data_IF_247259491995
#
_entry.id   IF_247259491995
#
_cell.length_a   1.000
_cell.length_b   1.000
_cell.length_c   1.000
_cell.angle_alpha   90.00
_cell.angle_beta   90.00
_cell.angle_gamma   90.00
#
_symmetry.space_group_name_H-M   'P 1'
#
loop_
_entity.id
_entity.type
_entity.pdbx_description
1 polymer ?
#
# COMPACT_ATOMS: atom_id res chain seq x y z
N UNK A 1 47.76 -18.02 8.82
CA UNK A 1 47.22 -16.84 8.13
C UNK A 1 46.16 -16.57 7.57
N UNK A 2 45.24 -16.62 8.11
CA UNK A 2 43.35 -16.75 8.08
C UNK A 2 43.07 -15.75 7.20
N UNK A 3 41.66 -16.42 6.62
CA UNK A 3 41.25 -15.69 5.43
C UNK A 3 40.93 -13.78 6.28
N UNK A 4 40.70 -13.21 4.84
CA UNK A 4 40.33 -11.95 5.74
C UNK A 4 38.84 -11.76 5.40
N UNK A 5 38.41 -12.05 6.59
CA UNK A 5 36.79 -12.11 7.19
C UNK A 5 36.60 -10.28 6.73
N UNK A 6 36.31 -10.29 5.52
CA UNK A 6 35.31 -8.55 5.28
C UNK A 6 33.91 -8.67 6.32
N UNK A 7 34.13 -8.54 7.66
CA UNK A 7 33.05 -7.66 8.18
C UNK A 7 32.38 -6.47 7.70
N UNK A 8 30.84 -6.58 6.85
CA UNK A 8 30.37 -5.19 6.57
C UNK A 8 30.11 -4.70 7.77
N UNK A 9 29.88 -3.14 7.35
CA UNK A 9 29.25 -2.76 8.61
C UNK A 9 28.24 -1.52 8.16
N UNK A 10 27.21 -1.63 8.72
CA UNK A 10 26.05 -0.35 8.34
C UNK A 10 26.37 0.20 9.46
N UNK A 11 26.12 1.77 9.35
CA UNK A 11 26.48 2.97 9.66
C UNK A 11 24.91 3.18 10.91
N UNK A 12 24.69 3.92 12.18
CA UNK A 12 23.53 4.16 12.92
C UNK A 12 23.80 5.68 13.18
N UNK A 13 22.32 5.76 13.62
CA UNK A 13 22.50 7.24 14.13
C UNK A 13 22.48 7.35 15.65
N UNK A 14 23.16 7.69 16.36
CA UNK A 14 23.41 7.77 18.18
C UNK A 14 21.15 8.09 18.55
N UNK A 15 20.59 8.97 17.91
CA UNK A 15 19.65 8.69 18.31
C UNK A 15 18.72 7.51 18.41
N UNK A 16 18.97 6.58 17.51
CA UNK A 16 18.35 5.03 17.65
C UNK A 16 18.67 4.14 18.42
N UNK A 17 19.86 4.09 19.27
CA UNK A 17 20.32 3.79 20.16
C UNK A 17 19.70 3.25 21.72
N UNK A 18 19.13 1.66 21.79
CA UNK A 18 18.71 1.37 22.65
C UNK A 18 19.41 1.68 24.01
N UNK A 19 18.88 2.21 25.35
CA UNK A 19 19.29 3.37 26.32
C UNK A 19 18.56 2.42 27.52
N UNK A 20 19.43 2.05 28.37
CA UNK A 20 18.70 1.66 30.28
C UNK A 20 18.27 0.04 29.86
N UNK A 21 17.94 -0.96 28.67
CA UNK A 21 17.97 -1.69 28.56
C UNK A 21 19.40 -2.80 28.01
N UNK A 22 19.14 -3.98 27.55
CA UNK A 22 20.48 -4.52 26.87
C UNK A 22 20.73 -4.69 25.62
N UNK A 23 21.43 -4.08 24.91
CA UNK A 23 21.59 -3.92 23.46
C UNK A 23 21.40 -5.57 23.02
N UNK A 24 20.72 -5.53 21.76
CA UNK A 24 20.90 -6.94 21.11
C UNK A 24 22.53 -7.13 20.18
N UNK A 25 23.28 -6.59 19.69
CA UNK A 25 24.55 -5.94 18.79
C UNK A 25 25.44 -5.52 19.68
N UNK A 26 26.22 -5.49 18.54
CA UNK A 26 27.93 -5.18 18.81
C UNK A 26 27.74 -3.49 18.41
N UNK A 27 28.57 -2.85 19.30
CA UNK A 27 28.71 -1.09 18.34
C UNK A 27 30.34 -0.82 18.47
N UNK A 28 29.97 -0.19 17.22
CA UNK A 28 31.65 -0.37 16.39
C UNK A 28 31.46 1.45 16.37
N UNK A 29 32.99 1.82 15.76
CA UNK A 29 32.95 2.80 15.68
C UNK A 29 34.13 2.76 14.30
N UNK A 30 34.42 3.28 13.67
CA UNK A 30 35.27 3.66 12.23
C UNK A 30 36.76 4.43 13.19
N UNK A 31 37.68 3.91 13.61
CA UNK A 31 38.78 4.95 13.79
C UNK A 31 39.77 4.99 13.01
N UNK A 32 39.42 4.86 11.59
CA UNK A 32 40.17 5.35 10.72
C UNK A 32 39.70 7.09 9.94
N UNK A 33 40.36 8.11 10.29
CA UNK A 33 40.21 9.03 9.35
C UNK A 33 41.03 9.30 8.43
N UNK A 34 41.13 8.20 7.78
CA UNK A 34 42.02 8.20 5.63
C UNK A 34 40.36 7.09 5.32
N UNK A 35 39.85 7.73 4.36
CA UNK A 35 38.99 7.13 3.68
C UNK A 35 39.97 6.15 2.83
N UNK A 36 39.10 4.82 2.19
CA UNK A 36 39.64 3.93 1.57
C UNK A 36 40.17 2.94 2.90
N UNK A 37 40.91 3.55 4.30
CA UNK A 37 41.29 2.79 4.83
C UNK A 37 40.57 2.88 6.33
N UNK A 38 39.73 1.99 6.09
CA UNK A 38 38.64 2.18 7.58
C UNK A 38 39.05 0.86 8.22
N UNK A 39 39.14 1.23 9.56
CA UNK A 39 39.14 0.20 10.61
C UNK A 39 38.02 0.38 11.44
N UNK A 40 37.38 -0.89 11.86
CA UNK A 40 35.87 -0.84 12.61
C UNK A 40 37.03 -1.68 13.76
N UNK A 41 36.28 -0.67 15.11
CA UNK A 41 36.91 -1.13 16.24
C UNK A 41 35.74 -0.98 17.27
N UNK A 42 34.89 -2.29 17.69
CA UNK A 42 33.98 -2.09 18.94
C UNK A 42 34.54 -1.36 20.14
N UNK A 43 33.15 -0.56 20.82
CA UNK A 43 33.55 0.02 21.79
C UNK A 43 32.60 -0.51 22.82
N UNK A 44 31.21 -1.17 22.25
CA UNK A 44 30.52 -1.68 23.53
C UNK A 44 30.21 -2.69 22.66
N UNK A 45 29.99 -4.43 23.58
CA UNK A 45 29.17 -5.47 23.33
C UNK A 45 28.00 -5.04 23.34
N UNK A 46 27.98 -6.22 22.93
CA UNK A 46 26.47 -7.04 22.81
C UNK A 46 25.87 -7.56 23.96
N UNK A 47 24.63 -7.45 24.57
CA UNK A 47 24.46 -7.94 26.02
C UNK A 47 24.54 -6.59 26.78
N UNK A 48 25.19 -5.93 26.96
CA UNK A 48 25.43 -5.04 27.68
C UNK A 48 24.49 -3.74 27.67
N UNK A 49 23.82 -3.13 28.84
CA UNK A 49 23.17 -2.02 28.81
C UNK A 49 23.61 -0.46 28.86
N UNK A 50 23.26 0.25 28.04
CA UNK A 50 24.13 1.62 27.49
C UNK A 50 23.29 2.85 28.45
N UNK A 51 23.83 3.59 29.43
CA UNK A 51 23.64 4.52 29.65
C UNK A 51 23.31 5.98 28.74
N UNK A 52 22.35 6.93 28.96
CA UNK A 52 22.37 8.11 28.52
C UNK A 52 23.46 9.38 28.15
N UNK A 53 24.37 8.57 29.55
CA UNK A 53 25.71 9.55 29.90
C UNK A 53 26.39 8.83 28.87
N UNK A 54 26.58 7.57 28.46
CA UNK A 54 27.05 6.82 27.42
C UNK A 54 27.14 7.36 25.83
N UNK A 55 25.91 6.87 25.38
CA UNK A 55 25.46 7.88 24.20
C UNK A 55 26.15 9.51 24.05
N UNK A 56 25.75 10.09 24.77
CA UNK A 56 26.01 11.28 24.81
C UNK A 56 27.87 11.51 24.54
N UNK A 57 28.46 10.86 25.46
CA UNK A 57 29.98 10.51 25.44
C UNK A 57 30.14 9.99 24.20
N UNK A 58 29.56 9.11 23.59
CA UNK A 58 30.00 8.79 22.31
C UNK A 58 29.73 9.67 21.30
N UNK A 59 28.33 10.59 20.75
CA UNK A 59 28.02 11.62 20.22
C UNK A 59 28.93 12.67 20.04
N UNK A 60 29.52 13.04 21.37
CA UNK A 60 30.71 14.21 21.21
C UNK A 60 31.87 13.84 20.88
N UNK A 61 32.29 12.59 20.82
CA UNK A 61 33.61 12.38 20.47
C UNK A 61 34.14 10.74 19.12
N UNK A 62 32.73 10.84 18.62
CA UNK A 62 32.51 9.87 17.32
C UNK A 62 31.50 10.68 16.38
N UNK A 63 31.86 10.51 15.00
CA UNK A 63 31.25 11.16 13.84
C UNK A 63 29.86 10.51 13.86
N UNK A 64 30.21 9.04 13.53
CA UNK A 64 28.60 7.88 13.14
C UNK A 64 29.00 6.85 14.39
N UNK A 65 28.14 5.82 14.67
CA UNK A 65 28.57 4.81 15.09
C UNK A 65 27.91 3.37 14.08
N UNK A 66 28.76 2.26 14.04
CA UNK A 66 28.34 1.24 13.20
C UNK A 66 27.86 0.22 13.81
N UNK A 67 27.39 -1.34 13.35
CA UNK A 67 26.78 -2.22 13.92
C UNK A 67 27.07 -2.95 12.70
N UNK A 68 27.72 -4.48 13.41
CA UNK A 68 27.98 -5.69 11.62
C UNK A 68 26.63 -5.53 10.63
N UNK A 69 26.84 -6.33 9.68
CA UNK A 69 25.50 -6.36 9.21
C UNK A 69 25.00 -8.06 9.25
N UNK A 70 25.43 -8.42 9.47
CA UNK A 70 25.75 -9.88 10.04
C UNK A 70 24.35 -9.99 11.64
N UNK A 71 24.39 -8.35 12.07
CA UNK A 71 23.39 -8.22 13.70
C UNK A 71 22.03 -6.97 13.09
N UNK A 72 22.23 -6.88 11.78
CA UNK A 72 20.91 -5.61 11.36
C UNK A 72 19.46 -5.99 11.77
N UNK A 73 19.42 -7.28 11.84
CA UNK A 73 18.17 -7.86 12.07
C UNK A 73 17.93 -7.07 13.70
N UNK A 74 18.53 -7.62 14.29
CA UNK A 74 18.86 -7.64 15.91
C UNK A 74 18.88 -5.85 16.42
N UNK A 75 19.45 -5.18 15.98
CA UNK A 75 19.44 -3.31 15.73
C UNK A 75 17.80 -2.99 15.42
N UNK A 76 17.33 -3.56 14.49
CA UNK A 76 16.37 -3.22 13.44
C UNK A 76 14.88 -3.92 14.63
N UNK A 77 15.25 -4.92 15.46
CA UNK A 77 13.93 -5.27 16.33
C UNK A 77 13.91 -4.52 17.53
N UNK A 78 15.54 -4.10 17.96
CA UNK A 78 15.63 -3.41 19.31
C UNK A 78 14.47 -1.75 18.80
N UNK A 79 15.03 -1.48 17.43
CA UNK A 79 14.63 -0.42 17.29
C UNK A 79 13.04 -0.15 17.24
N UNK A 80 12.72 -1.54 16.88
CA UNK A 80 10.84 -1.18 17.65
C UNK A 80 9.94 -1.22 18.54
N UNK A 81 11.09 -2.13 19.59
CA UNK A 81 11.10 -2.17 21.18
C UNK A 81 11.23 -1.26 21.82
N UNK A 82 12.15 0.17 21.35
CA UNK A 82 12.31 1.92 21.85
C UNK A 82 11.00 1.90 21.64
N UNK A 83 10.74 2.47 22.95
CA UNK A 83 9.35 3.51 22.78
C UNK A 83 10.21 4.79 22.86
N UNK A 84 11.32 5.02 23.08
CA UNK A 84 11.35 6.55 23.17
C UNK A 84 11.51 6.87 21.59
N UNK A 85 11.70 6.92 20.53
CA UNK A 85 12.12 6.63 19.17
C UNK A 85 10.58 7.22 18.40
N UNK A 86 10.08 7.95 17.76
CA UNK A 86 8.70 7.84 16.96
C UNK A 86 8.76 7.09 16.03
N UNK A 87 7.24 6.63 15.74
CA UNK A 87 7.53 5.46 14.60
C UNK A 87 7.87 5.94 13.54
N UNK A 88 7.97 7.13 12.92
CA UNK A 88 8.02 8.01 11.90
C UNK A 88 9.46 7.50 11.64
N UNK A 89 10.45 7.74 12.79
CA UNK A 89 11.60 7.70 12.67
C UNK A 89 12.48 6.13 12.43
N UNK A 90 11.47 5.03 12.94
CA UNK A 90 11.43 3.65 12.89
C UNK A 90 11.36 3.34 11.12
N UNK A 91 10.67 3.67 10.56
CA UNK A 91 10.07 3.84 9.64
C UNK A 91 11.07 4.26 8.42
N UNK A 92 11.36 5.44 8.54
CA UNK A 92 12.89 6.11 8.36
C UNK A 92 13.75 4.70 8.25
N UNK A 93 14.35 4.60 9.11
CA UNK A 93 15.47 3.39 9.00
C UNK A 93 14.98 2.32 7.99
N UNK A 94 14.00 1.95 8.57
CA UNK A 94 13.33 0.67 7.56
C UNK A 94 13.56 0.78 6.38
N UNK A 95 12.93 2.05 5.38
CA UNK A 95 12.56 2.35 4.29
C UNK A 95 14.01 2.54 3.76
N UNK A 96 15.13 3.04 4.55
CA UNK A 96 16.62 3.06 3.94
C UNK A 96 16.99 1.89 3.91
N UNK A 97 17.00 0.88 4.99
CA UNK A 97 17.47 -0.27 4.75
C UNK A 97 16.83 -1.13 3.85
N UNK A 98 15.27 -1.19 3.49
CA UNK A 98 14.74 -1.63 2.49
C UNK A 98 15.29 -0.87 0.89
N UNK A 99 15.78 -0.01 0.96
CA UNK A 99 16.34 0.79 -0.29
C UNK A 99 17.65 0.02 -0.48
N UNK A 100 18.35 -0.16 0.57
CA UNK A 100 19.75 -0.98 0.15
C UNK A 100 19.63 -2.94 -0.42
N UNK A 101 18.12 -2.77 -0.09
CA UNK A 101 18.64 -4.57 -0.65
C UNK A 101 17.59 -4.11 -1.87
N UNK A 102 16.78 -3.49 -1.88
CA UNK A 102 15.67 -3.24 -3.14
C UNK A 102 16.93 -2.63 -4.48
N UNK A 103 18.07 -1.51 -3.98
CA UNK A 103 19.11 -0.94 -4.77
C UNK A 103 19.73 -2.20 -5.21
N UNK A 104 20.33 -3.25 -4.70
CA UNK A 104 21.23 -4.61 -5.25
C UNK A 104 20.60 -5.53 -5.42
N UNK A 105 19.11 -5.62 -5.74
CA UNK A 105 18.44 -6.41 -6.67
C UNK A 105 18.33 -5.31 -7.69
N UNK A 106 18.26 -4.04 -7.90
CA UNK A 106 17.60 -2.91 -8.85
C UNK A 106 18.89 -2.89 -10.03
N UNK A 107 20.27 -2.85 -9.59
CA UNK A 107 21.37 -2.28 -9.94
C UNK A 107 22.26 -2.85 -10.89
N UNK A 108 22.01 -1.95 -12.11
CA UNK A 108 22.09 -2.36 -13.68
C UNK A 108 23.70 -3.30 -13.66
N UNK A 109 24.82 -2.73 -12.98
CA UNK A 109 26.03 -2.87 -12.72
C UNK A 109 26.44 -4.57 -12.42
N UNK A 110 25.41 -4.96 -11.81
CA UNK A 110 25.88 -6.20 -10.95
C UNK A 110 24.94 -7.56 -11.61
N UNK A 111 25.65 -8.26 -11.96
CA UNK A 111 25.25 -10.00 -12.32
C UNK A 111 24.91 -10.91 -10.65
N UNK A 112 23.53 -10.52 -10.43
CA UNK A 112 23.12 -11.52 -9.13
C UNK A 112 23.13 -12.83 -9.74
N UNK A 113 24.12 -13.70 -8.69
CA UNK A 113 24.19 -14.98 -8.99
C UNK A 113 22.83 -15.29 -7.73
N UNK A 114 22.90 -16.58 -7.48
CA UNK A 114 21.38 -17.41 -7.35
C UNK A 114 21.82 -16.96 -5.18
N UNK A 115 22.98 -17.04 -4.92
CA UNK A 115 23.09 -16.63 -3.91
C UNK A 115 22.85 -15.55 -3.05
N UNK A 116 23.58 -14.16 -3.87
CA UNK A 116 23.64 -13.03 -3.58
C UNK A 116 22.11 -12.82 -3.97
N UNK A 117 21.07 -13.38 -4.33
CA UNK A 117 19.71 -13.24 -4.55
C UNK A 117 18.97 -13.47 -3.54
N UNK A 118 19.29 -15.01 -3.08
CA UNK A 118 18.51 -15.55 -1.56
C UNK A 118 18.79 -15.07 -0.61
N UNK A 119 19.88 -14.59 -0.57
CA UNK A 119 20.60 -13.27 0.74
C UNK A 119 19.99 -12.34 0.73
N UNK A 120 19.83 -11.80 -0.76
CA UNK A 120 19.21 -10.21 -0.29
C UNK A 120 17.79 -10.15 -0.53
N UNK A 121 17.34 -11.34 -0.76
CA UNK A 121 15.57 -11.31 -0.67
C UNK A 121 14.76 -11.92 0.96
N UNK A 122 16.43 -12.60 1.82
CA UNK A 122 16.20 -13.02 3.16
C UNK A 122 16.06 -11.39 3.51
N UNK A 123 17.27 -10.26 3.12
CA UNK A 123 16.96 -9.08 4.03
C UNK A 123 15.64 -7.97 3.76
N UNK A 124 14.97 -8.20 2.64
CA UNK A 124 14.03 -7.86 2.07
C UNK A 124 13.11 -8.37 3.05
N UNK A 125 12.94 -9.71 3.49
CA UNK A 125 12.22 -10.63 4.41
C UNK A 125 11.92 -9.57 5.92
N UNK A 126 13.03 -9.90 6.46
CA UNK A 126 13.41 -9.17 7.56
C UNK A 126 13.20 -7.72 7.87
N UNK A 127 13.34 -7.20 6.77
CA UNK A 127 13.15 -5.54 6.83
C UNK A 127 11.57 -5.44 6.61
N UNK A 128 10.77 -6.39 6.04
CA UNK A 128 9.11 -6.31 6.34
C UNK A 128 9.01 -7.18 7.29
N UNK A 129 9.17 -7.56 8.02
CA UNK A 129 9.30 -8.35 9.30
C UNK A 129 9.28 -7.43 10.38
N UNK A 130 10.09 -6.24 10.14
CA UNK A 130 9.97 -5.16 11.16
C UNK A 130 9.14 -3.77 10.70
N UNK A 131 8.61 -3.74 9.54
CA UNK A 131 7.59 -3.38 8.81
C UNK A 131 6.67 -3.68 9.40
N UNK A 132 6.50 -4.43 9.36
CA UNK A 132 4.99 -5.53 10.15
C UNK A 132 4.68 -4.78 11.37
N UNK A 133 5.54 -4.78 11.98
CA UNK A 133 5.69 -4.28 13.62
C UNK A 133 5.29 -2.29 13.94
N UNK A 134 5.50 -1.81 12.64
CA UNK A 134 5.43 -0.55 12.83
C UNK A 134 4.02 -0.03 12.16
N UNK A 135 3.43 -0.72 11.24
CA UNK A 135 2.57 -0.41 10.28
C UNK A 135 1.13 -1.23 10.20
N UNK A 136 1.42 -2.49 10.92
CA UNK A 136 0.03 -3.55 11.10
C UNK A 136 -1.44 -2.58 11.03
N UNK A 137 -1.10 -1.98 12.39
CA UNK A 137 -2.32 -1.19 12.82
C UNK A 137 -2.48 0.49 11.98
N UNK A 138 -1.96 0.84 11.31
CA UNK A 138 -2.12 2.11 10.84
C UNK A 138 -2.79 1.86 9.36
N UNK A 139 -4.00 2.82 9.01
CA UNK A 139 -5.04 3.28 8.24
C UNK A 139 -4.18 3.56 6.81
N UNK A 140 -5.01 3.39 5.68
CA UNK A 140 -4.16 3.98 4.28
C UNK A 140 -3.87 5.31 4.60
N UNK A 141 -4.92 6.45 5.42
CA UNK A 141 -4.66 7.55 5.32
C UNK A 141 -3.24 7.92 6.56
N UNK A 142 -2.92 6.92 7.37
CA UNK A 142 -1.65 7.12 8.13
C UNK A 142 -0.07 6.45 7.87
N UNK A 143 -0.94 6.05 6.69
CA UNK A 143 0.41 5.37 5.64
C UNK A 143 0.71 6.40 4.25
N UNK A 144 -0.43 7.28 4.08
CA UNK A 144 0.01 8.55 3.09
C UNK A 144 0.77 9.57 3.96
N UNK A 145 0.15 9.86 5.31
CA UNK A 145 1.04 10.83 5.98
C UNK A 145 2.39 10.22 6.08
N UNK A 146 2.59 9.00 6.40
CA UNK A 146 3.87 8.34 6.77
C UNK A 146 4.90 8.70 5.56
N UNK A 147 3.88 8.06 4.47
CA UNK A 147 4.77 7.63 3.07
C UNK A 147 5.03 9.46 2.46
N UNK A 148 4.32 10.78 2.68
CA UNK A 148 4.56 12.31 2.45
C UNK A 148 5.41 12.75 3.15
N UNK A 149 5.56 12.62 4.44
CA UNK A 149 6.61 12.36 5.66
C UNK A 149 7.90 11.91 5.46
N UNK A 150 8.52 11.01 4.41
CA UNK A 150 9.40 10.24 3.76
C UNK A 150 10.06 10.37 2.56
N UNK A 151 9.57 11.62 1.82
CA UNK A 151 9.67 11.36 0.07
C UNK A 151 10.86 12.62 0.41
N UNK A 152 11.93 11.93 0.89
CA UNK A 152 13.13 13.33 0.41
C UNK A 152 13.93 12.75 -0.55
N UNK A 153 13.91 11.91 -0.83
CA UNK A 153 14.64 11.11 -2.45
C UNK A 153 14.07 10.82 -3.80
N UNK A 154 14.75 11.10 -4.97
CA UNK A 154 13.95 10.85 -6.00
C UNK A 154 14.41 9.33 -6.40
N UNK A 155 14.70 8.55 -5.40
CA UNK A 155 14.43 6.90 -6.09
C UNK A 155 13.43 6.48 -6.12
N UNK A 156 12.32 6.74 -7.13
CA UNK A 156 11.00 6.82 -7.47
C UNK A 156 10.54 5.13 -6.81
N UNK A 157 11.90 4.15 -8.16
CA UNK A 157 10.88 2.82 -7.88
C UNK A 157 11.22 1.59 -6.65
N UNK A 158 12.13 2.56 -6.12
CA UNK A 158 11.95 1.80 -4.55
C UNK A 158 11.10 2.69 -3.48
N UNK A 159 10.90 3.41 -3.85
CA UNK A 159 9.96 4.05 -2.59
C UNK A 159 8.46 3.61 -3.21
N UNK A 160 7.98 3.20 -4.63
CA UNK A 160 6.83 2.57 -4.74
C UNK A 160 6.76 1.13 -4.27
N UNK A 161 7.87 -0.04 -4.72
CA UNK A 161 7.25 -1.15 -3.88
C UNK A 161 7.51 -1.05 -2.34
N UNK A 162 8.15 0.01 -1.42
CA UNK A 162 8.00 -0.20 -0.30
C UNK A 162 6.79 0.54 0.27
N UNK A 163 6.01 1.25 -0.60
CA UNK A 163 4.29 2.38 -0.08
C UNK A 163 3.45 0.87 -0.82
N UNK A 164 3.64 0.33 -1.88
CA UNK A 164 2.90 -1.36 -1.85
C UNK A 164 3.22 -2.23 -0.84
N UNK A 165 4.09 -2.27 -0.39
CA UNK A 165 4.26 -3.24 1.05
C UNK A 165 3.74 -2.69 2.00
N UNK A 166 3.82 -1.18 2.49
CA UNK A 166 3.10 -0.97 3.72
C UNK A 166 1.12 -1.12 3.50
N UNK A 167 0.85 -1.05 2.13
CA UNK A 167 -0.19 -0.80 1.53
C UNK A 167 -0.81 -1.74 2.12
N UNK A 168 -0.35 -3.19 1.52
CA UNK A 168 -0.43 -4.38 1.36
C UNK A 168 -0.86 -4.85 2.64
N UNK A 169 -0.14 -4.79 3.59
CA UNK A 169 0.05 -4.99 4.77
C UNK A 169 -1.41 -4.51 5.83
N UNK A 170 -1.73 -3.74 5.58
CA UNK A 170 -2.84 -2.52 6.09
C UNK A 170 -4.13 -3.43 5.68
N UNK A 171 -4.11 -3.38 4.27
CA UNK A 171 -5.12 -3.78 3.58
C UNK A 171 -5.64 -5.56 4.11
N UNK A 172 -4.88 -6.02 4.28
CA UNK A 172 -4.01 -7.80 4.72
C UNK A 172 -4.93 -7.85 5.75
N UNK A 173 -4.44 -6.49 6.66
CA UNK A 173 -4.71 -6.74 8.34
C UNK A 173 -6.40 -6.44 8.72
N UNK A 174 -6.79 -5.73 7.33
CA UNK A 174 -8.11 -5.39 7.92
C UNK A 174 -9.02 -6.15 7.30
N UNK A 175 -8.78 -6.94 6.07
CA UNK A 175 -9.46 -8.27 5.74
C UNK A 175 -9.66 -9.16 6.74
N UNK A 176 -8.29 -9.32 7.36
CA UNK A 176 -8.30 -10.42 8.27
C UNK A 176 -7.33 -10.31 10.08
N UNK A 177 -8.23 -9.22 10.88
CA UNK A 177 -7.56 -8.74 12.04
C UNK A 177 -6.86 -9.77 12.53
N UNK A 178 -7.57 -10.69 12.93
CA UNK A 178 -6.32 -11.97 13.44
C UNK A 178 -5.53 -13.06 12.52
N UNK A 179 -5.12 -12.21 11.27
CA UNK A 179 -4.15 -12.71 10.98
C UNK A 179 -2.78 -12.62 11.64
N UNK A 180 -1.83 -14.05 11.74
CA UNK A 180 -0.65 -14.10 11.92
C UNK A 180 0.53 -13.38 11.23
N UNK A 181 1.80 -12.80 12.26
CA UNK A 181 3.05 -12.06 11.82
C UNK A 181 3.02 -12.61 10.73
N UNK A 182 3.25 -14.26 10.53
CA UNK A 182 3.67 -14.85 9.03
C UNK A 182 2.88 -14.44 7.77
N UNK A 183 2.06 -14.33 8.27
CA UNK A 183 0.82 -13.84 7.05
C UNK A 183 1.10 -12.21 6.71
N UNK A 184 1.07 -11.37 7.73
CA UNK A 184 1.59 -10.28 7.36
C UNK A 184 2.85 -9.89 6.44
N UNK A 185 4.11 -10.61 7.12
CA UNK A 185 5.13 -10.56 6.01
C UNK A 185 4.82 -11.49 4.93
N UNK A 186 4.22 -11.59 4.71
CA UNK A 186 3.74 -12.72 2.90
C UNK A 186 3.30 -11.50 2.47
N UNK A 187 2.33 -10.64 3.26
CA UNK A 187 1.09 -9.56 2.43
C UNK A 187 2.50 -8.51 1.99
N UNK A 188 3.09 -8.14 2.79
CA UNK A 188 4.34 -6.78 2.41
C UNK A 188 5.73 -7.39 1.46
N UNK A 189 5.72 -8.72 1.43
CA UNK A 189 6.82 -9.44 0.91
C UNK A 189 6.05 -9.58 -0.95
N UNK A 190 4.86 -10.11 -0.76
CA UNK A 190 4.06 -9.66 -1.74
C UNK A 190 3.64 -8.07 -2.38
N UNK A 191 4.17 -7.55 -1.90
CA UNK A 191 3.75 -5.70 -2.17
C UNK A 191 5.52 -5.36 -2.60
N UNK A 192 6.58 -5.84 -1.85
CA UNK A 192 7.61 -5.51 -1.74
C UNK A 192 8.59 -6.24 -3.31
N UNK A 193 8.01 -7.21 -3.60
CA UNK A 193 8.67 -7.97 -4.98
C UNK A 193 7.77 -8.02 -5.74
N UNK A 194 6.34 -7.62 -6.10
CA UNK A 194 5.62 -7.20 -7.13
C UNK A 194 6.35 -7.50 -8.54
N UNK A 195 7.14 -5.98 -8.74
CA UNK A 195 8.03 -5.56 -9.08
C UNK A 195 9.50 -6.29 -10.29
N UNK A 196 9.88 -7.28 -9.28
CA UNK A 196 11.33 -7.84 -9.12
C UNK A 196 11.08 -7.85 -10.50
N UNK A 197 10.63 -8.74 -11.73
CA UNK A 197 11.01 -8.29 -13.29
C UNK A 197 11.23 -7.77 -14.20
N UNK A 198 11.32 -6.27 -13.25
CA UNK A 198 12.14 -5.05 -14.11
C UNK A 198 13.55 -4.87 -14.06
N UNK A 199 14.13 -5.84 -13.42
CA UNK A 199 15.23 -6.28 -13.28
C UNK A 199 16.12 -6.65 -15.01
N UNK A 200 14.51 -7.07 -15.76
CA UNK A 200 15.38 -7.62 -17.24
C UNK A 200 14.42 -6.72 -18.26
N UNK A 201 14.20 -5.64 -17.76
CA UNK A 201 13.56 -4.70 -18.72
C UNK A 201 14.59 -3.25 -19.04
N UNK A 202 14.97 -2.89 -20.21
CA UNK A 202 16.12 -1.82 -20.55
C UNK A 202 15.60 -0.74 -19.69
N UNK A 203 16.74 0.02 -19.20
CA UNK A 203 16.94 0.90 -18.21
C UNK A 203 16.35 2.16 -19.16
N UNK A 204 16.28 2.45 -19.74
CA UNK A 204 15.37 3.24 -20.97
C UNK A 204 13.82 3.48 -20.66
N UNK A 205 13.30 2.28 -20.82
CA UNK A 205 11.68 2.06 -20.79
C UNK A 205 11.44 2.59 -19.11
N UNK A 206 12.49 1.81 -18.05
CA UNK A 206 11.97 1.88 -17.13
C UNK A 206 11.63 3.63 -17.01
N UNK A 207 13.22 3.97 -17.13
CA UNK A 207 12.90 5.38 -17.18
C UNK A 207 12.26 6.85 -18.26
N UNK A 208 11.29 5.75 -19.02
CA UNK A 208 11.08 7.12 -20.33
C UNK A 208 9.94 8.06 -19.42
N UNK A 209 10.01 9.01 -19.47
CA UNK A 209 9.74 10.49 -18.97
C UNK A 209 8.31 10.75 -20.05
N UNK A 210 8.22 9.90 -20.48
CA UNK A 210 6.16 10.17 -20.81
C UNK A 210 5.56 8.91 -21.24
N UNK A 211 4.66 8.61 -21.83
CA UNK A 211 4.02 7.29 -22.58
C UNK A 211 5.24 6.54 -23.37
N UNK A 212 5.10 5.35 -22.81
CA UNK A 212 6.02 4.18 -23.79
C UNK A 212 4.93 4.18 -25.16
N UNK A 213 5.77 3.86 -26.41
CA UNK A 213 5.27 3.23 -27.40
C UNK A 213 4.32 1.65 -27.15
N UNK A 214 3.62 1.85 -28.10
CA UNK A 214 2.81 0.05 -28.26
C UNK A 214 4.30 -0.90 -27.81
N UNK A 215 5.30 -0.73 -28.34
CA UNK A 215 6.24 -1.89 -28.50
C UNK A 215 6.95 -1.87 -27.27
N UNK A 216 7.39 -0.58 -26.70
CA UNK A 216 7.79 -0.22 -25.73
C UNK A 216 6.75 -0.79 -24.68
N UNK A 217 5.71 -0.95 -24.25
CA UNK A 217 4.58 -1.53 -23.23
C UNK A 217 4.64 -3.03 -23.70
N UNK A 218 4.71 -3.61 -24.83
CA UNK A 218 4.64 -5.47 -24.70
C UNK A 218 5.88 -5.73 -24.14
N UNK A 219 6.96 -4.63 -24.47
CA UNK A 219 8.15 -5.16 -23.51
C UNK A 219 8.17 -5.04 -22.20
N UNK A 220 7.51 -3.79 -21.67
CA UNK A 220 7.52 -3.68 -19.83
C UNK A 220 6.27 -5.13 -19.66
N UNK A 221 5.68 -5.53 -20.40
CA UNK A 221 4.19 -6.23 -20.13
C UNK A 221 5.21 -7.81 -19.84
N UNK A 222 6.22 -7.57 -20.46
CA UNK A 222 7.06 -9.21 -20.02
C UNK A 222 7.58 -9.80 -18.61
N UNK A 223 7.85 -8.36 -17.65
CA UNK A 223 8.44 -8.00 -15.92
C UNK A 223 7.55 -9.08 -15.23
N UNK A 224 6.21 -9.69 -15.11
CA UNK A 224 5.33 -10.72 -14.36
C UNK A 224 5.98 -11.99 -14.39
N UNK A 225 5.95 -12.40 -16.09
CA UNK A 225 6.65 -14.14 -16.14
C UNK A 225 8.42 -13.69 -16.12
N UNK A 226 9.28 -12.63 -16.43
CA UNK A 226 10.48 -12.72 -15.90
C UNK A 226 10.67 -12.47 -14.38
N UNK A 227 10.26 -11.74 -14.11
CA UNK A 227 10.00 -12.04 -12.38
C UNK A 227 10.29 -13.40 -11.40
N UNK A 228 8.67 -13.80 -12.14
CA UNK A 228 8.65 -15.16 -12.04
C UNK A 228 9.75 -16.54 -12.20
N UNK A 229 9.69 -15.80 -13.49
CA UNK A 229 10.98 -17.17 -14.21
C UNK A 229 12.30 -16.98 -13.37
N UNK A 230 12.86 -15.63 -12.91
CA UNK A 230 14.13 -15.54 -11.75
C UNK A 230 13.87 -16.39 -10.53
N UNK A 231 12.80 -16.51 -10.06
CA UNK A 231 12.74 -16.56 -8.34
C UNK A 231 12.32 -18.05 -8.64
N UNK A 232 11.92 -18.85 -9.68
CA UNK A 232 12.01 -20.38 -10.18
C UNK A 232 13.31 -20.83 -10.25
N UNK A 233 14.27 -20.10 -10.97
CA UNK A 233 15.37 -20.54 -11.70
C UNK A 233 16.74 -20.29 -10.21
N UNK A 234 16.66 -19.49 -9.75
CA UNK A 234 17.33 -18.41 -8.84
C UNK A 234 17.34 -18.75 -7.19
N UNK A 235 16.15 -19.26 -6.53
CA UNK A 235 16.13 -18.79 -5.58
C UNK A 235 15.07 -20.45 -4.87
N UNK A 236 15.82 -20.87 -4.40
CA UNK A 236 15.04 -22.80 -4.22
C UNK A 236 14.25 -22.67 -3.04
N UNK A 237 14.67 -21.96 -1.68
CA UNK A 237 13.79 -21.98 -0.14
C UNK A 237 14.37 -20.84 0.86
N UNK A 238 13.65 -19.95 0.91
CA UNK A 238 13.65 -19.00 2.21
C UNK A 238 12.62 -19.24 3.27
N UNK A 239 13.44 -19.39 4.21
CA UNK A 239 13.06 -19.57 5.93
C UNK A 239 11.67 -19.28 6.11
N UNK A 240 10.42 -19.47 6.13
CA UNK A 240 9.27 -18.34 6.31
C UNK A 240 9.10 -17.75 5.98
N UNK A 241 9.17 -18.06 3.81
CA UNK A 241 8.66 -17.47 3.33
C UNK A 241 8.08 -18.39 2.04
N UNK A 242 6.55 -18.10 1.41
CA UNK A 242 5.93 -19.07 0.99
C UNK A 242 6.53 -18.64 -0.84
N UNK A 243 7.59 -19.23 -1.33
CA UNK A 243 8.09 -18.68 -2.70
C UNK A 243 6.99 -19.33 -3.49
N UNK A 244 5.60 -19.80 -3.73
CA UNK A 244 5.03 -20.38 -4.05
C UNK A 244 3.79 -19.27 -4.57
N UNK A 245 3.77 -18.46 -3.23
CA UNK A 245 3.27 -17.67 -3.05
C UNK A 245 3.76 -16.22 -3.97
N UNK A 246 4.82 -15.83 -3.49
CA UNK A 246 5.43 -15.00 -3.92
C UNK A 246 5.31 -15.12 -5.62
N UNK A 247 5.80 -16.42 -6.28
CA UNK A 247 5.62 -16.18 -7.90
C UNK A 247 5.06 -16.37 -8.35
N UNK A 248 3.26 -16.57 -7.29
CA UNK A 248 1.96 -16.27 -8.27
C UNK A 248 2.07 -14.64 -8.11
N UNK A 249 2.29 -14.17 -7.22
CA UNK A 249 1.75 -12.87 -6.98
C UNK A 249 2.69 -11.89 -8.08
N UNK A 250 3.98 -12.11 -8.33
CA UNK A 250 4.61 -11.51 -9.06
C UNK A 250 4.07 -12.09 -10.87
N UNK A 251 3.75 -12.79 -10.77
CA UNK A 251 3.22 -13.11 -11.86
C UNK A 251 1.93 -12.93 -12.19
N UNK A 252 0.74 -12.61 -10.94
CA UNK A 252 -0.88 -12.34 -10.91
C UNK A 252 -0.82 -10.84 -10.63
N UNK A 253 -0.06 -10.09 -10.36
CA UNK A 253 -0.29 -9.07 -9.96
C UNK A 253 -0.89 -7.51 -10.92
N UNK A 254 -0.73 -7.78 -12.21
CA UNK A 254 -1.36 -7.24 -13.28
C UNK A 254 -2.75 -7.87 -14.14
N UNK A 255 -2.88 -9.56 -13.30
CA UNK A 255 -4.42 -9.92 -13.56
C UNK A 255 -5.71 -8.89 -13.61
N UNK A 256 -6.59 -8.51 -14.26
CA UNK A 256 -7.59 -7.29 -14.19
C UNK A 256 -8.87 -8.38 -13.76
N UNK A 257 -9.24 -8.77 -12.34
CA UNK A 257 -10.60 -9.14 -12.15
C UNK A 257 -11.10 -9.68 -13.37
N UNK A 258 -12.16 -9.08 -14.58
CA UNK A 258 -12.90 -9.25 -15.53
C UNK A 258 -11.93 -10.34 -16.02
N UNK A 259 -11.00 -10.38 -16.00
CA UNK A 259 -9.85 -11.36 -17.06
C UNK A 259 -8.91 -10.88 -18.27
N UNK A 260 -9.35 -9.57 -18.44
CA UNK A 260 -8.51 -8.60 -19.00
C UNK A 260 -7.12 -8.36 -18.67
N UNK A 261 -6.43 -8.71 -18.06
CA UNK A 261 -4.97 -8.52 -17.73
C UNK A 261 -4.04 -9.62 -18.48
N UNK A 262 -3.20 -9.47 -17.98
CA UNK A 262 -1.68 -10.43 -18.37
C UNK A 262 -0.98 -10.85 -17.34
N UNK A 263 0.28 -11.63 -17.39
CA UNK A 263 0.16 -12.59 -18.66
C UNK A 263 -0.66 -13.82 -18.91
N UNK A 264 -1.34 -14.44 -17.85
CA UNK A 264 -2.23 -15.27 -17.50
C UNK A 264 -3.99 -15.10 -18.27
N UNK A 265 -4.36 -14.08 -18.30
CA UNK A 265 -5.47 -13.63 -18.58
C UNK A 265 -6.53 -14.25 -17.80
N UNK A 266 -6.18 -14.41 -15.94
CA UNK A 266 -6.78 -15.08 -14.92
C UNK A 266 -7.99 -13.65 -14.34
N UNK A 267 -8.93 -14.36 -13.83
CA UNK A 267 -10.48 -13.68 -13.86
C UNK A 267 -10.85 -14.26 -12.04
N UNK A 268 -11.54 -13.11 -11.34
CA UNK A 268 -12.02 -13.29 -10.84
C UNK A 268 -11.35 -13.90 -9.44
N UNK A 269 -11.64 -15.33 -8.32
CA UNK A 269 -11.36 -15.89 -8.09
C UNK A 269 -10.09 -16.68 -8.07
N UNK A 270 -9.40 -16.99 -9.31
CA UNK A 270 -8.37 -17.92 -9.93
C UNK A 270 -7.02 -16.77 -9.88
N UNK A 271 -7.08 -15.46 -9.66
CA UNK A 271 -6.68 -14.59 -9.12
C UNK A 271 -6.32 -14.70 -7.49
N UNK A 272 -4.44 -15.29 -6.97
CA UNK A 272 -4.08 -15.32 -6.04
C UNK A 272 -4.48 -13.98 -5.33
N UNK A 273 -4.89 -13.86 -4.04
CA UNK A 273 -5.38 -13.20 -2.97
C UNK A 273 -4.45 -12.29 -2.87
N UNK A 274 -3.19 -12.61 -2.64
CA UNK A 274 -2.04 -11.26 -2.31
C UNK A 274 -1.89 -10.50 -3.79
N UNK A 275 -2.35 -11.93 -5.13
CA UNK A 275 -2.14 -10.72 -6.25
C UNK A 275 -3.18 -9.90 -6.44
N UNK A 276 -4.99 -10.24 -6.55
CA UNK A 276 -5.67 -9.10 -5.80
C UNK A 276 -5.60 -8.05 -5.12
N UNK A 277 -5.07 -8.17 -3.90
CA UNK A 277 -4.14 -7.30 -3.04
C UNK A 277 -2.99 -5.96 -3.48
N UNK A 278 -2.29 -6.62 -4.15
CA UNK A 278 -0.99 -6.10 -4.93
C UNK A 278 -1.70 -4.92 -5.65
N UNK A 279 -2.52 -5.89 -6.72
CA UNK A 279 -2.79 -4.97 -7.76
C UNK A 279 -4.12 -3.38 -7.38
N UNK A 280 -4.68 -3.93 -6.20
CA UNK A 280 -5.15 -2.55 -5.52
C UNK A 280 -4.57 -1.40 -4.85
N UNK A 281 -3.00 -2.05 -4.18
CA UNK A 281 -2.27 -1.18 -3.68
C UNK A 281 -1.18 -0.85 -4.54
N UNK A 282 -0.35 -1.39 -5.80
CA UNK A 282 0.01 -0.26 -6.79
C UNK A 282 -1.05 0.24 -7.47
N UNK A 283 -2.39 0.73 -7.31
CA UNK A 283 -3.16 1.15 -8.45
C UNK A 283 -3.48 2.38 -7.56
N UNK A 284 -3.46 2.35 -6.60
CA UNK A 284 -3.17 3.55 -4.61
C UNK A 284 -2.58 4.25 -5.06
N UNK A 285 -1.03 3.46 -4.87
CA UNK A 285 0.13 4.30 -4.84
C UNK A 285 0.36 5.26 -6.46
N UNK A 286 -0.01 4.40 -7.66
CA UNK A 286 0.25 4.52 -8.75
C UNK A 286 -0.73 6.21 -8.73
N UNK A 287 -1.61 6.45 -8.40
CA UNK A 287 -2.56 7.62 -8.10
C UNK A 287 -1.91 9.05 -7.08
N UNK A 288 -1.50 8.47 -6.08
CA UNK A 288 -1.19 8.95 -4.86
C UNK A 288 -0.01 9.47 -4.37
N UNK A 289 0.93 8.67 -4.72
CA UNK A 289 2.27 9.12 -5.03
C UNK A 289 2.52 9.85 -5.59
N UNK A 290 3.61 10.56 -5.34
CA UNK A 290 4.27 11.78 -6.50
C UNK A 290 4.71 11.13 -7.80
N UNK A 291 4.39 10.55 -8.69
CA UNK A 291 5.04 10.35 -10.21
C UNK A 291 5.34 11.81 -10.66
N UNK A 292 6.47 11.37 -11.56
CA UNK A 292 7.09 13.01 -11.69
C UNK A 292 6.31 14.39 -12.58
N UNK A 293 6.22 15.25 -12.15
CA UNK A 293 5.58 16.12 -12.41
C UNK A 293 3.79 16.57 -12.44
N UNK A 294 3.18 15.19 -12.10
CA UNK A 294 1.60 15.18 -11.68
C UNK A 294 1.13 15.36 -10.38
N UNK A 295 -0.33 16.25 -10.08
CA UNK A 295 -1.53 16.35 -9.22
C UNK A 295 -1.26 15.02 -8.33
N UNK A 296 -0.72 15.15 -7.48
CA UNK A 296 -1.18 14.20 -6.36
C UNK A 296 -2.93 13.98 -6.10
N UNK A 297 -3.64 12.96 -5.87
CA UNK A 297 -5.21 13.35 -5.69
C UNK A 297 -5.24 13.01 -3.93
N UNK A 298 -5.69 13.65 -3.12
CA UNK A 298 -6.58 12.57 -1.87
C UNK A 298 -6.78 11.26 -1.93
N UNK A 299 -6.86 10.96 -0.49
CA UNK A 299 -7.95 9.65 -0.37
C UNK A 299 -8.96 9.56 -1.22
N UNK A 300 -9.39 10.89 -0.62
CA UNK A 300 -11.22 10.68 -1.17
C UNK A 300 -11.22 10.86 -3.19
N UNK A 301 -10.20 11.28 -3.66
CA UNK A 301 -10.26 11.43 -5.11
C UNK A 301 -9.71 10.17 -5.28
N UNK A 302 -8.67 9.89 -4.81
CA UNK A 302 -7.97 8.12 -5.12
C UNK A 302 -9.45 7.16 -5.43
N UNK A 303 -10.09 7.20 -3.77
CA UNK A 303 -11.48 6.42 -3.81
C UNK A 303 -12.31 6.24 -5.10
N UNK A 304 -12.52 7.27 -5.31
CA UNK A 304 -13.67 8.30 -6.31
C UNK A 304 -13.25 7.76 -7.42
N UNK A 305 -11.87 7.53 -7.49
CA UNK A 305 -11.70 7.47 -9.37
C UNK A 305 -11.17 5.43 -9.33
N UNK A 306 -10.52 4.85 -8.29
CA UNK A 306 -11.09 3.48 -8.40
C UNK A 306 -11.81 2.78 -8.59
N UNK A 307 -13.26 3.34 -8.14
CA UNK A 307 -14.79 3.18 -7.71
C UNK A 307 -15.01 2.36 -9.47
N UNK A 308 -14.83 3.26 -10.18
CA UNK A 308 -14.90 2.72 -12.08
C UNK A 308 -14.64 1.69 -12.32
N UNK A 309 -13.27 1.05 -11.64
CA UNK A 309 -12.42 0.02 -12.41
C UNK A 309 -12.92 -1.16 -11.11
N UNK A 310 -13.75 -0.92 -9.94
CA UNK A 310 -14.17 -2.17 -9.45
C UNK A 310 -14.79 -3.10 -10.38
N UNK A 311 -15.22 -4.22 -10.18
CA UNK A 311 -15.17 -5.71 -11.22
C UNK A 311 -14.54 -5.51 -12.47
N UNK A 312 -13.83 -4.56 -13.01
CA UNK A 312 -13.18 -4.48 -13.95
C UNK A 312 -11.89 -4.84 -13.81
N UNK A 313 -11.15 -4.58 -12.77
CA UNK A 313 -9.58 -4.26 -12.81
C UNK A 313 -9.74 -4.94 -11.35
N UNK A 314 -10.70 -4.11 -10.52
CA UNK A 314 -9.95 -4.33 -9.13
C UNK A 314 -11.00 -5.27 -8.70
N UNK A 315 -11.03 -6.13 -7.73
CA UNK A 315 -11.29 -7.23 -6.83
C UNK A 315 -13.01 -6.35 -5.91
N UNK A 316 -14.00 -6.85 -5.99
CA UNK A 316 -14.85 -5.33 -5.18
C UNK A 316 -14.80 -5.67 -3.58
N UNK A 317 -14.52 -6.85 -3.24
CA UNK A 317 -14.28 -7.65 -1.44
C UNK A 317 -13.05 -6.87 -1.30
N UNK A 318 -12.16 -6.38 -2.14
CA UNK A 318 -10.70 -6.10 -0.97
C UNK A 318 -11.07 -4.91 -1.32
N UNK A 319 -11.41 -3.82 -2.57
CA UNK A 319 -11.71 -2.12 -2.70
C UNK A 319 -12.62 -2.07 -1.39
N UNK A 320 -14.09 -2.79 -1.21
CA UNK A 320 -14.33 -2.58 -0.03
C UNK A 320 -13.68 -2.19 1.28
N UNK A 321 -12.75 -3.41 1.38
CA UNK A 321 -11.58 -3.30 2.69
C UNK A 321 -11.23 -1.96 2.65
N UNK A 322 -10.42 -1.41 1.31
CA UNK A 322 -9.68 -0.15 0.77
C UNK A 322 -10.32 0.96 2.14
N UNK A 323 -11.77 1.06 1.66
CA UNK A 323 -12.05 2.62 1.31
C UNK A 323 -12.58 1.86 2.89
N UNK A 324 -12.82 1.07 3.60
CA UNK A 324 -13.64 0.84 5.22
C UNK A 324 -11.94 1.11 6.03
N UNK A 325 -11.07 0.52 5.39
CA UNK A 325 -9.75 0.82 6.54
C UNK A 325 -9.22 2.54 5.82
N UNK A 326 -9.55 2.96 4.51
CA UNK A 326 -9.60 4.74 5.17
C UNK A 326 -10.33 5.65 5.42
N UNK A 327 -11.49 4.61 6.26
CA UNK A 327 -12.27 6.00 7.40
C UNK A 327 -13.26 6.42 6.63
N UNK A 328 -13.88 6.26 5.26
CA UNK A 328 -14.44 6.44 4.49
C UNK A 328 -15.49 5.32 4.12
N UNK A 329 -17.12 6.48 3.84
CA UNK A 329 -18.29 5.71 3.22
C UNK A 329 -18.00 5.51 1.59
N UNK A 330 -18.15 4.76 1.12
CA UNK A 330 -17.83 5.01 -0.50
C UNK A 330 -19.18 5.68 -0.84
N UNK A 331 -19.03 6.81 -0.94
CA UNK A 331 -19.98 7.89 -1.62
C UNK A 331 -20.15 7.83 -3.29
N UNK A 332 -21.82 7.48 -3.20
CA UNK A 332 -22.35 7.31 -3.97
C UNK A 332 -22.92 8.09 -5.51
N UNK A 333 -21.90 9.48 -5.37
CA UNK A 333 -22.21 10.30 -6.06
C UNK A 333 -20.43 10.16 -7.34
N UNK A 334 -21.31 10.74 -8.21
CA UNK A 334 -20.14 10.42 -9.38
C UNK A 334 -19.20 11.29 -9.20
N UNK A 335 -17.53 10.30 -9.78
CA UNK A 335 -16.25 10.99 -9.62
C UNK A 335 -16.21 12.08 -10.79
N UNK A 336 -15.51 13.61 -10.26
CA UNK A 336 -15.55 14.76 -11.07
C UNK A 336 -14.55 14.09 -12.35
N UNK A 337 -13.83 13.20 -12.12
CA UNK A 337 -12.55 12.43 -13.03
C UNK A 337 -12.19 11.26 -12.84
N UNK A 338 -12.12 10.76 -14.55
CA UNK A 338 -11.91 9.01 -14.44
C UNK A 338 -10.31 8.39 -14.78
N UNK A 339 -10.06 8.03 -14.58
CA UNK A 339 -9.17 7.12 -15.83
C UNK A 339 -9.36 6.48 -16.64
N UNK A 340 -8.57 6.12 -18.05
CA UNK A 340 -9.22 5.46 -18.92
C UNK A 340 -9.23 3.97 -18.89
N UNK A 341 -10.51 3.06 -19.44
CA UNK A 341 -10.15 1.90 -19.36
C UNK A 341 -9.04 1.21 -19.69
N UNK A 342 -7.80 1.80 -20.32
CA UNK A 342 -6.69 1.10 -20.91
C UNK A 342 -5.65 1.70 -20.07
N UNK A 343 -5.78 2.03 -18.63
CA UNK A 343 -4.82 2.47 -17.92
C UNK A 343 -3.85 1.66 -17.11
N UNK A 344 -2.90 1.55 -16.46
CA UNK A 344 -2.22 0.59 -16.54
C UNK A 344 -0.78 1.52 -15.46
N UNK A 345 -0.91 0.87 -13.86
CA UNK A 345 -0.28 1.46 -13.43
C UNK A 345 1.47 1.02 -13.74
N UNK A 346 2.10 0.45 -14.46
CA UNK A 346 3.05 0.13 -15.24
C UNK A 346 3.46 0.99 -15.97
N UNK A 347 2.32 1.83 -16.83
CA UNK A 347 2.69 2.70 -17.98
C UNK A 347 3.24 4.01 -16.99
N UNK A 348 4.60 4.59 -17.64
CA UNK A 348 4.56 6.11 -17.20
C UNK A 348 3.52 6.88 -17.67
N UNK A 349 3.22 7.89 -16.72
CA UNK A 349 2.46 8.96 -16.92
C UNK A 349 3.30 9.98 -16.48
N UNK A 350 3.32 11.14 -17.45
CA UNK A 350 4.01 12.54 -16.83
C UNK A 350 2.86 13.30 -16.38
N UNK A 351 1.22 13.77 -16.68
CA UNK A 351 0.06 13.62 -15.74
C UNK A 351 -0.49 12.70 -16.21
N UNK A 352 -1.04 12.18 -15.15
CA UNK A 352 -2.26 11.27 -15.22
C UNK A 352 -3.08 11.47 -16.21
N UNK A 353 -3.82 10.52 -16.88
CA UNK A 353 -4.94 10.60 -18.37
C UNK A 353 -6.24 11.05 -18.26
N UNK A 354 -6.42 11.84 -17.31
CA UNK A 354 -7.91 12.10 -16.51
C UNK A 354 -8.58 12.27 -17.29
N UNK A 355 -9.92 11.92 -17.68
CA UNK A 355 -10.95 12.70 -18.33
C UNK A 355 -12.27 12.87 -17.54
N UNK A 356 -12.93 14.22 -17.85
CA UNK A 356 -13.78 14.64 -17.12
C UNK A 356 -15.48 13.82 -17.27
N UNK A 357 -15.87 13.12 -16.25
CA UNK A 357 -16.82 12.19 -16.17
C UNK A 357 -18.09 12.77 -17.07
N UNK A 358 -18.10 12.30 -18.33
CA UNK A 358 -19.98 12.06 -19.08
C UNK A 358 -20.31 10.88 -18.20
N UNK A 359 -21.78 11.21 -17.17
CA UNK A 359 -22.63 10.21 -17.36
C UNK A 359 -23.38 9.64 -18.70
N UNK A 360 -22.95 8.32 -18.68
CA UNK A 360 -23.98 7.72 -19.97
C UNK A 360 -25.22 8.34 -19.82
N UNK A 361 -25.82 8.91 -20.84
CA UNK A 361 -27.12 9.02 -21.43
C UNK A 361 -27.58 7.42 -21.39
N UNK A 362 -28.55 7.03 -21.01
CA UNK A 362 -29.04 5.86 -21.96
C UNK A 362 -30.03 6.35 -23.21
N UNK A 363 -29.48 6.50 -24.43
CA UNK A 363 -30.53 6.43 -25.31
C UNK A 363 -31.04 5.77 -25.65
N UNK A 364 -31.68 5.33 -24.89
CA UNK A 364 -32.99 4.04 -24.67
C UNK A 364 -33.73 4.96 -24.00
N UNK A 365 -34.61 5.31 -24.24
CA UNK A 365 -35.92 5.75 -23.84
C UNK A 365 -36.62 4.84 -23.66
N UNK A 366 -36.95 3.76 -22.96
CA UNK A 366 -37.58 2.48 -22.10
C UNK A 366 -39.10 2.97 -22.65
N UNK A 367 -39.41 4.11 -22.68
CA UNK A 367 -40.85 4.30 -22.75
C UNK A 367 -41.19 5.31 -23.60
N UNK A 368 -40.44 5.35 -24.91
CA UNK A 368 -40.99 5.62 -26.23
C UNK A 368 -41.70 6.91 -26.10
N UNK A 369 -41.07 8.37 -25.34
CA UNK A 369 -41.64 9.33 -25.88
C UNK A 369 -41.16 10.48 -27.10
N UNK A 370 -41.10 9.87 -28.04
CA UNK A 370 -40.83 10.73 -29.55
C UNK A 370 -42.74 10.19 -30.56
N UNK A 371 -43.17 10.98 -29.24
CA UNK A 371 -44.84 10.95 -29.98
C UNK A 371 -45.59 12.28 -29.54
N UNK A 372 -45.80 13.55 -30.06
CA UNK A 372 -46.68 14.69 -29.49
C UNK A 372 -48.06 14.12 -29.70
N UNK A 373 -48.59 12.90 -28.49
CA UNK A 373 -49.59 12.72 -28.25
C UNK A 373 -49.94 13.18 -26.92
N UNK A 374 -50.88 13.45 -26.33
CA UNK A 374 -51.94 13.89 -25.33
C UNK A 374 -51.52 12.54 -23.89
N UNK A 375 -51.18 13.49 -22.90
CA UNK A 375 -51.14 12.94 -21.69
C UNK A 375 -52.68 11.72 -21.13
N UNK A 376 -52.73 10.60 -21.18
CA UNK A 376 -53.67 9.69 -20.86
C UNK A 376 -54.15 10.14 -19.63
N UNK A 377 -55.50 10.52 -19.18
CA UNK A 377 -55.83 10.27 -18.00
C UNK A 377 -56.17 8.98 -18.01
N UNK A 378 -55.70 8.35 -16.57
CA UNK A 378 -55.93 6.84 -15.99
C UNK A 378 -57.74 7.11 -15.38
N UNK A 379 -58.35 6.22 -16.29
CA UNK A 379 -59.46 5.52 -15.71
C UNK A 379 -59.44 4.44 -14.59
N UNK A 380 -59.38 4.83 -13.49
CA UNK A 380 -59.80 3.42 -12.73
C UNK A 380 -61.22 3.36 -12.50
N UNK A 381 -60.92 2.22 -12.93
CA UNK A 381 -62.01 0.96 -13.57
C UNK A 381 -62.45 0.60 -12.04
N UNK A 382 -63.12 1.05 -11.02
CA UNK A 382 -63.98 0.20 -10.05
C UNK A 382 -65.07 -0.65 -10.34
N UNK A 383 -64.37 -2.28 -9.80
CA UNK A 383 -65.09 -2.95 -10.46
C UNK A 383 -65.21 -3.93 -9.13
N UNK A 384 -65.85 -4.11 -8.32
CA UNK A 384 -66.17 -4.67 -7.38
C UNK A 384 -67.38 -6.22 -7.37
N UNK A 385 -66.63 -7.22 -7.58
CA UNK A 385 -67.22 -8.57 -7.44
C UNK A 385 -66.68 -9.28 -6.22
N UNK A 386 -67.71 -9.65 -5.45
CA UNK A 386 -67.01 -10.64 -4.20
C UNK A 386 -66.96 -12.03 -4.95
N UNK A 387 -66.30 -12.73 -4.09
CA UNK A 387 -66.02 -14.23 -4.76
C UNK A 387 -66.44 -14.42 -2.80
N UNK A 388 -67.64 -15.83 -2.86
CA UNK A 388 -68.21 -16.10 -1.47
C UNK A 388 -67.63 -17.75 -0.94
N UNK A 389 -67.42 -17.85 0.16
CA UNK A 389 -67.11 -19.08 0.42
C UNK A 389 -67.14 -20.71 -0.21
N UNK A 390 -66.07 -21.30 -0.39
CA UNK A 390 -65.86 -22.49 0.30
C UNK A 390 -65.08 -22.82 1.30
N UNK A 391 -65.23 -24.13 1.88
CA UNK A 391 -64.45 -24.63 3.13
C UNK A 391 -63.18 -25.51 2.25
N UNK A 392 -62.21 -25.83 3.81
CA UNK A 392 -62.11 -26.67 4.57
C UNK A 392 -60.68 -26.10 5.15
N UNK A 393 -61.02 -26.44 6.71
CA UNK A 393 -59.97 -27.05 8.02
C UNK A 393 -58.92 -26.54 7.98
N UNK A 394 -58.62 -25.47 9.03
CA UNK A 394 -57.59 -25.88 10.29
C UNK A 394 -56.46 -26.27 9.96
N UNK A 395 -55.45 -25.23 10.57
CA UNK A 395 -54.84 -25.69 11.80
C UNK A 395 -54.29 -24.33 12.73
N UNK A 396 -54.31 -23.74 13.54
CA UNK A 396 -54.41 -23.13 14.57
C UNK A 396 -53.30 -22.90 15.11
N UNK A 397 -52.23 -22.21 15.64
CA UNK A 397 -51.59 -21.65 17.13
C UNK A 397 -51.27 -20.39 17.30
N UNK A 398 -52.03 -19.51 17.65
CA UNK A 398 -51.66 -18.27 18.51
C UNK A 398 -50.80 -17.24 18.26
N UNK A 399 -50.95 -15.83 18.99
CA UNK A 399 -50.66 -14.74 18.75
C UNK A 399 -50.18 -13.63 19.75
N UNK A 400 -49.21 -13.02 19.32
CA UNK A 400 -49.43 -11.62 20.56
C UNK A 400 -48.48 -10.41 19.52
N UNK A 401 -49.25 -9.63 18.92
CA UNK A 401 -49.84 -7.74 19.50
C UNK A 401 -48.69 -7.69 20.12
N UNK A 402 -48.98 -5.78 19.59
CA UNK A 402 -48.56 -4.54 19.50
C UNK A 402 -46.82 -4.52 20.17
N UNK A 403 -46.55 -3.62 19.87
CA UNK A 403 -46.83 -2.13 19.21
C UNK A 403 -46.14 -1.16 17.90
N UNK A 404 -46.54 -0.68 17.50
CA UNK A 404 -46.45 0.60 16.49
C UNK A 404 -46.30 1.96 16.91
N UNK A 405 -45.24 2.61 17.14
CA UNK A 405 -45.04 3.97 17.11
C UNK A 405 -44.56 4.68 16.31
N UNK A 406 -45.36 5.47 15.36
CA UNK A 406 -44.73 6.27 14.24
C UNK A 406 -44.42 7.76 15.16
N UNK A 407 -44.01 8.83 14.33
CA UNK A 407 -43.32 9.89 14.74
C UNK A 407 -43.07 10.65 13.63
N UNK A 408 -43.90 11.50 13.47
CA UNK A 408 -43.59 12.62 12.33
C UNK A 408 -43.15 14.17 12.42
N UNK A 409 -42.03 14.77 11.66
CA UNK A 409 -41.79 16.29 12.45
C UNK A 409 -42.40 17.23 12.11
N UNK A 410 -41.34 18.36 12.35
CA UNK A 410 -41.96 19.88 12.00
C UNK A 410 -43.21 20.14 13.64
N UNK A 411 -42.56 21.07 13.94
CA UNK A 411 -42.55 22.54 13.40
C UNK A 411 -41.47 23.53 14.80
N UNK A 412 -41.26 24.98 14.00
CA UNK A 412 -40.72 25.88 14.52
C UNK A 412 -40.02 25.95 15.93
N UNK A 413 -38.97 26.48 16.09
CA UNK A 413 -37.87 28.16 15.98
C UNK A 413 -39.26 29.38 16.94
N UNK A 414 -38.47 30.11 17.40
CA UNK A 414 -37.37 31.31 17.06
C UNK A 414 -36.99 31.85 18.35
N UNK A 415 -36.25 32.75 18.44
CA UNK A 415 -35.49 33.85 19.34
C UNK A 415 -34.12 33.50 19.12
N UNK A 416 -32.97 34.29 19.09
CA UNK A 416 -32.43 35.54 19.33
C UNK A 416 -32.07 36.29 20.53
N UNK A 417 -30.81 36.86 20.63
CA UNK A 417 -30.27 37.46 19.68
C UNK A 417 -29.29 38.65 20.86
N UNK A 418 -28.08 39.41 20.67
CA UNK A 418 -26.80 39.02 20.23
C UNK A 418 -25.76 39.02 21.13
N UNK A 419 -24.45 38.62 21.10
CA UNK A 419 -23.05 39.97 21.29
C UNK A 419 -21.88 39.26 20.49
N UNK A 420 -21.91 40.22 19.40
CA UNK A 420 -20.72 40.39 18.06
C UNK A 420 -19.67 41.15 19.43
N UNK A 421 -18.57 40.94 18.63
CA UNK A 421 -17.88 42.02 17.89
C UNK A 421 -16.14 41.33 18.37
N UNK A 422 -15.41 41.24 17.53
CA UNK A 422 -14.11 42.07 16.93
C UNK A 422 -13.12 41.16 15.87
N UNK A 423 -12.72 42.14 14.19
CA UNK A 423 -11.65 41.32 13.97
C UNK A 423 -10.44 42.14 14.32
N UNK A 424 -9.34 41.18 14.04
CA UNK A 424 -8.19 41.57 13.38
C UNK A 424 -7.11 40.31 12.99
N UNK A 425 -6.72 40.35 11.42
CA UNK A 425 -5.56 39.18 11.29
C UNK A 425 -4.20 40.10 11.23
N UNK A 426 -3.06 39.41 11.24
CA UNK A 426 -1.87 39.81 11.41
C UNK A 426 -1.03 38.35 11.28
N UNK A 427 0.15 38.42 10.53
CA UNK A 427 0.48 39.13 9.37
C UNK A 427 2.13 38.64 8.78
N UNK A 428 1.87 38.28 7.42
CA UNK A 428 3.26 38.03 6.78
C UNK A 428 4.34 38.91 7.00
N UNK A 429 5.40 38.59 7.45
CA UNK A 429 7.02 39.06 7.70
C UNK A 429 8.36 38.63 6.95
N UNK A 430 8.75 38.90 6.02
CA UNK A 430 10.06 38.15 5.34
C UNK A 430 10.28 36.56 5.52
#
# INVERSE_FOLDING_TARGET
MSIIDKHYFFSISFEFVTVGEPILYDLYINSSGLEGKERFVRIFPMGGALERDDVLRFRNKYHQLYVLEEQRDLYLRSLIKNKNVPNIKKAEVIKDTAIQYLDTIFSDDRILDNEMLEDVIHGCRDSVEVMVEVVQDYSINDIQELIGNLSFHDFYTYDHSINVSMYNISIFKTMKPNAKKEELVLAGMSGLLHDLGKMSIPTHIINNPGKLTDEEFEIIKSHPQAGRDLVEKQVKNIVGLDLEVIKRVIFEHHENFNGSGYPGNKSGKDIHIFARITAIADFYDAITTKRSYHKILSTDEAISVMSKSVGKKIDPDIFDVLAKNAKKLVTTGDPKMVLPDDFDPCQPHRELPFEEFKPHKQDHDLFGKNDEKTFGSVKVNLIGQGCDHHKNENIDYESSSDDTVTVNPEELAEEEDDDSVKNNPLKKVS
#
